data_IF_176278139070
#
_entry.id   IF_176278139070
#
_cell.length_a   1.000
_cell.length_b   1.000
_cell.length_c   1.000
_cell.angle_alpha   90.00
_cell.angle_beta   90.00
_cell.angle_gamma   90.00
#
_symmetry.space_group_name_H-M   'P 1'
#
loop_
_entity.id
_entity.type
_entity.pdbx_description
1 polymer ?
#
# COMPACT_ATOMS: atom_id res chain seq x y z
N UNK A 1 1.75 -25.61 -1.64
CA UNK A 1 0.53 -25.09 -1.61
C UNK A 1 -0.30 -25.72 -0.70
N UNK A 2 -0.93 -24.70 -0.50
CA UNK A 2 -2.46 -25.63 0.38
C UNK A 2 -3.58 -25.91 -0.18
N UNK A 3 -4.42 -26.91 -0.76
CA UNK A 3 -5.33 -27.28 -1.09
C UNK A 3 -6.25 -26.30 -1.45
N UNK A 4 -6.23 -25.53 -2.76
CA UNK A 4 -7.58 -25.02 -2.94
C UNK A 4 -8.89 -25.89 -3.60
N UNK A 5 -10.22 -25.53 -3.09
CA UNK A 5 -11.16 -26.13 -3.34
C UNK A 5 -11.28 -26.06 -5.10
N UNK A 6 -12.07 -27.05 -5.70
CA UNK A 6 -11.89 -26.87 -6.60
C UNK A 6 -13.23 -25.49 -7.25
N UNK A 7 -14.08 -25.29 -6.68
CA UNK A 7 -15.31 -24.57 -6.85
C UNK A 7 -14.58 -23.35 -6.97
N UNK A 8 -13.34 -22.81 -6.23
CA UNK A 8 -12.71 -21.08 -5.73
C UNK A 8 -11.83 -21.45 -7.03
N UNK A 9 -10.72 -22.34 -7.62
CA UNK A 9 -10.57 -22.66 -8.79
C UNK A 9 -10.99 -22.24 -9.94
N UNK A 10 -12.05 -23.05 -10.05
CA UNK A 10 -12.70 -22.43 -11.25
C UNK A 10 -13.52 -20.69 -11.21
N UNK A 11 -13.25 -20.36 -9.84
CA UNK A 11 -14.51 -18.81 -10.12
C UNK A 11 -12.64 -17.65 -10.17
N UNK A 12 -11.88 -18.41 -9.70
CA UNK A 12 -10.61 -17.60 -10.34
C UNK A 12 -10.35 -17.58 -12.00
N UNK A 13 -9.98 -18.39 -12.80
CA UNK A 13 -9.91 -19.19 -13.84
C UNK A 13 -11.05 -18.23 -14.94
N UNK A 14 -12.58 -18.46 -14.18
CA UNK A 14 -13.40 -17.46 -14.73
C UNK A 14 -13.48 -16.00 -14.64
N UNK A 15 -13.11 -15.82 -13.58
CA UNK A 15 -13.03 -14.07 -13.66
C UNK A 15 -11.78 -13.41 -14.09
N UNK A 16 -10.59 -14.13 -14.18
CA UNK A 16 -9.33 -13.85 -14.51
C UNK A 16 -9.91 -14.03 -16.02
N UNK A 17 -10.39 -15.10 -16.14
CA UNK A 17 -9.96 -15.70 -18.00
C UNK A 17 -8.61 -16.05 -17.94
N UNK A 18 -8.20 -16.50 -16.75
CA UNK A 18 -6.59 -17.11 -17.23
C UNK A 18 -6.80 -18.33 -18.02
N UNK A 19 -6.06 -19.04 -17.93
CA UNK A 19 -5.78 -20.47 -19.07
C UNK A 19 -5.77 -21.54 -17.58
N UNK A 20 -5.05 -21.17 -16.52
CA UNK A 20 -4.83 -21.86 -15.29
C UNK A 20 -4.67 -21.57 -13.98
N UNK A 21 -5.32 -21.79 -13.13
CA UNK A 21 -5.37 -21.86 -11.70
C UNK A 21 -4.53 -20.82 -10.90
N UNK A 22 -2.98 -21.08 -11.52
CA UNK A 22 -1.69 -20.32 -10.95
C UNK A 22 -1.72 -18.97 -11.80
N UNK A 23 -1.86 -19.17 -13.00
CA UNK A 23 -2.13 -17.83 -13.69
C UNK A 23 -3.29 -16.65 -12.81
N UNK A 24 -4.41 -17.56 -13.22
CA UNK A 24 -5.28 -16.85 -12.25
C UNK A 24 -5.06 -16.44 -10.96
N UNK A 25 -4.33 -17.20 -10.02
CA UNK A 25 -3.88 -16.32 -8.95
C UNK A 25 -3.15 -15.36 -8.88
N UNK A 26 -2.20 -15.28 -9.58
CA UNK A 26 -1.01 -14.26 -9.84
C UNK A 26 -1.51 -13.52 -10.39
N UNK A 27 -2.40 -13.43 -11.59
CA UNK A 27 -3.21 -11.76 -11.71
C UNK A 27 -3.59 -11.42 -10.78
N UNK A 28 -4.63 -12.44 -9.78
CA UNK A 28 -5.38 -11.11 -8.63
C UNK A 28 -4.98 -10.72 -7.70
N UNK A 29 -3.68 -11.34 -6.99
CA UNK A 29 -2.42 -11.04 -6.23
C UNK A 29 -1.64 -10.03 -6.83
N UNK A 30 -1.38 -9.47 -8.07
CA UNK A 30 -0.74 -8.81 -8.48
C UNK A 30 -1.59 -7.53 -8.82
N UNK A 31 -3.13 -7.60 -8.85
CA UNK A 31 -3.81 -6.60 -9.17
C UNK A 31 -4.43 -6.21 -7.66
N UNK A 32 -4.68 -7.23 -6.96
CA UNK A 32 -4.92 -6.42 -5.29
C UNK A 32 -3.42 -5.33 -4.83
N UNK A 33 -2.00 -5.79 -4.75
CA UNK A 33 -1.07 -5.42 -4.27
C UNK A 33 -0.89 -3.90 -5.10
N UNK A 34 -1.44 -4.24 -6.70
CA UNK A 34 -1.40 -2.66 -7.18
C UNK A 34 -2.10 -1.82 -6.63
N UNK A 35 -3.37 -2.38 -6.43
CA UNK A 35 -4.27 -1.37 -5.79
C UNK A 35 -4.67 -1.17 -4.80
N UNK A 36 -3.84 -1.59 -3.80
CA UNK A 36 -3.05 -1.43 -2.28
C UNK A 36 -2.26 -0.57 -2.61
N UNK A 37 -1.32 -0.75 -2.91
CA UNK A 37 -0.23 0.10 -3.06
C UNK A 37 -0.31 1.71 -3.49
N UNK A 38 -1.29 1.58 -4.98
CA UNK A 38 -1.66 2.77 -5.11
C UNK A 38 -2.38 3.88 -4.70
N UNK A 39 -3.59 2.90 -3.73
CA UNK A 39 -4.33 3.71 -2.75
C UNK A 39 -3.15 4.62 -1.41
N UNK A 40 -2.35 3.71 -1.41
CA UNK A 40 -1.16 4.15 -0.30
C UNK A 40 -0.15 5.37 -0.86
N UNK A 41 -0.04 5.06 -1.80
CA UNK A 41 0.77 6.57 -2.81
C UNK A 41 -0.12 7.96 -2.82
N UNK A 42 -1.59 7.57 -2.93
CA UNK A 42 -2.11 8.73 -3.15
C UNK A 42 -2.65 9.41 -1.84
N UNK A 43 -2.37 8.38 -0.80
CA UNK A 43 -2.85 8.72 0.45
C UNK A 43 -1.60 9.50 0.99
N UNK A 44 -0.17 9.05 0.96
CA UNK A 44 1.27 9.82 0.75
C UNK A 44 1.19 11.04 0.42
N UNK A 45 0.69 11.28 -1.03
CA UNK A 45 0.59 12.73 -1.63
C UNK A 45 0.15 13.58 -1.49
N UNK A 46 -1.03 13.08 -0.76
CA UNK A 46 -1.89 13.94 -0.34
C UNK A 46 -1.49 14.90 0.99
N UNK A 47 -0.98 13.74 1.70
CA UNK A 47 -0.33 14.63 3.10
C UNK A 47 1.24 15.11 2.50
N UNK A 48 1.89 14.73 1.89
CA UNK A 48 3.17 15.48 1.49
C UNK A 48 3.01 16.70 0.57
N UNK A 49 1.67 16.93 0.12
CA UNK A 49 0.90 18.23 -0.93
C UNK A 49 0.31 18.99 0.55
N UNK A 50 -0.06 18.65 1.65
CA UNK A 50 -0.76 19.14 2.70
C UNK A 50 0.31 20.17 3.36
N UNK A 51 1.17 19.09 3.80
CA UNK A 51 2.48 19.80 4.61
C UNK A 51 3.60 20.02 3.96
N UNK A 52 3.68 20.26 2.87
CA UNK A 52 4.79 20.41 1.67
C UNK A 52 6.30 20.08 2.16
N UNK A 53 6.41 18.30 2.61
CA UNK A 53 7.43 18.22 3.18
C UNK A 53 7.48 16.62 2.93
N UNK A 54 8.69 16.05 3.37
CA UNK A 54 8.09 14.05 3.57
C UNK A 54 7.92 13.59 4.83
N UNK A 55 7.18 12.66 5.01
CA UNK A 55 6.69 12.16 5.91
C UNK A 55 8.45 11.93 7.39
N UNK A 56 9.45 11.58 7.10
CA UNK A 56 10.27 11.86 8.02
C UNK A 56 10.54 13.79 8.23
N UNK A 57 10.67 14.69 7.85
CA UNK A 57 10.89 15.92 7.70
C UNK A 57 9.88 16.27 8.73
N UNK A 58 7.83 15.50 8.43
CA UNK A 58 7.34 16.01 9.28
C UNK A 58 7.87 15.68 10.65
N UNK A 59 7.88 14.76 11.16
CA UNK A 59 7.86 13.92 12.18
C UNK A 59 9.24 14.67 12.96
N UNK A 60 10.55 15.25 12.28
CA UNK A 60 11.48 15.41 12.54
C UNK A 60 10.61 17.04 13.12
N UNK A 61 9.92 18.26 12.57
CA UNK A 61 9.48 18.93 12.75
C UNK A 61 8.55 18.64 13.78
N UNK A 62 7.80 18.25 13.84
CA UNK A 62 6.38 17.51 14.88
C UNK A 62 6.86 17.53 16.26
N UNK A 63 8.21 16.59 16.26
CA UNK A 63 9.11 16.38 17.70
C UNK A 63 10.42 17.86 18.19
N UNK A 64 10.53 18.60 17.60
CA UNK A 64 11.26 19.63 17.77
C UNK A 64 10.06 21.00 17.87
N UNK A 65 8.72 20.78 18.10
CA UNK A 65 8.04 21.62 18.11
C UNK A 65 7.75 22.99 17.17
N UNK A 66 8.75 22.66 16.13
CA UNK A 66 8.22 23.68 15.28
C UNK A 66 6.93 23.81 14.07
N UNK A 67 6.01 23.03 14.41
CA UNK A 67 4.78 22.70 13.11
C UNK A 67 3.95 23.75 14.53
N UNK A 68 3.15 24.88 14.34
CA UNK A 68 2.26 26.06 15.32
C UNK A 68 1.01 25.34 15.66
N UNK A 69 0.74 24.86 16.85
CA UNK A 69 0.20 23.75 17.25
C UNK A 69 -1.30 24.40 17.94
N UNK A 70 -1.53 25.24 18.09
CA UNK A 70 -2.39 25.45 19.53
C UNK A 70 -4.08 25.18 18.64
N UNK A 71 -4.21 25.47 17.69
CA UNK A 71 -5.39 25.34 17.22
C UNK A 71 -5.93 23.86 16.57
N UNK A 72 -4.51 22.92 16.09
CA UNK A 72 -4.42 21.93 15.07
C UNK A 72 -4.32 20.75 16.07
N UNK A 73 -4.02 20.88 17.15
CA UNK A 73 -3.04 19.72 18.02
C UNK A 73 -3.82 18.07 17.06
N UNK A 74 -5.01 18.51 17.75
CA UNK A 74 -6.09 16.86 17.18
C UNK A 74 -5.55 16.41 15.43
N UNK A 75 -5.85 17.56 14.92
CA UNK A 75 -5.64 17.47 13.71
C UNK A 75 -4.54 16.90 12.92
N UNK A 76 -3.08 17.46 13.37
CA UNK A 76 -1.83 17.29 13.24
C UNK A 76 -1.35 16.10 14.09
N UNK A 77 -1.87 15.02 15.28
CA UNK A 77 -1.89 14.00 15.34
C UNK A 77 -2.38 13.28 14.68
N UNK A 78 -4.01 13.19 14.39
CA UNK A 78 -5.00 12.61 13.53
C UNK A 78 -3.83 12.27 11.62
N UNK A 79 -3.17 13.24 10.99
CA UNK A 79 -2.33 13.06 10.30
C UNK A 79 -1.30 12.36 10.51
N UNK A 80 -0.55 12.57 11.38
CA UNK A 80 0.27 12.47 12.05
C UNK A 80 0.50 10.57 11.86
N UNK A 81 -0.42 9.79 12.69
CA UNK A 81 -1.41 8.65 12.48
C UNK A 81 -1.52 7.70 11.46
N UNK A 82 -2.25 8.89 10.49
CA UNK A 82 -2.74 7.90 9.25
C UNK A 82 -1.46 8.13 8.52
N UNK A 83 -0.86 8.83 8.51
CA UNK A 83 0.49 8.88 7.68
C UNK A 83 1.53 7.76 8.03
N UNK A 84 1.68 7.64 9.02
CA UNK A 84 2.46 6.62 9.27
C UNK A 84 2.27 5.40 9.05
N UNK A 85 0.87 5.24 9.59
CA UNK A 85 -0.16 3.92 8.90
C UNK A 85 -0.02 3.75 7.44
N UNK A 86 -0.28 5.19 6.73
CA UNK A 86 0.03 4.91 5.35
C UNK A 86 1.39 4.35 4.80
N UNK A 87 2.89 4.84 5.32
CA UNK A 87 4.33 4.81 5.11
C UNK A 87 4.13 2.93 5.57
N UNK A 88 4.15 2.38 6.70
CA UNK A 88 4.09 1.12 7.44
C UNK A 88 3.01 0.11 6.31
N UNK A 89 2.35 0.43 5.88
CA UNK A 89 1.52 -0.34 4.78
C UNK A 89 2.14 -0.36 3.72
N UNK A 90 2.47 0.55 2.86
CA UNK A 90 2.90 0.59 1.93
C UNK A 90 4.34 -0.05 1.77
N UNK A 91 5.56 -0.39 2.79
CA UNK A 91 6.48 -0.70 2.82
C UNK A 91 6.60 -2.11 2.92
N UNK A 92 5.18 -2.27 3.50
CA UNK A 92 4.98 -4.04 3.69
C UNK A 92 4.21 -4.23 2.23
N UNK A 93 3.75 -3.90 1.68
CA UNK A 93 3.20 -4.30 0.32
C UNK A 93 4.51 -4.48 -0.77
N UNK A 94 5.38 -3.56 -0.74
CA UNK A 94 6.49 -2.91 -1.73
C UNK A 94 7.35 -3.98 -1.31
N UNK A 95 7.18 -4.81 -0.29
CA UNK A 95 8.56 -6.01 -0.05
C UNK A 95 7.59 -7.37 -0.34
N UNK A 96 6.14 -7.28 -0.39
CA UNK A 96 5.02 -8.67 -0.62
C UNK A 96 5.53 -8.62 -2.10
N UNK A 97 5.41 -7.41 -2.99
CA UNK A 97 5.49 -7.07 -4.14
C UNK A 97 6.90 -8.04 -4.73
N UNK A 98 8.24 -7.28 -3.93
CA UNK A 98 9.61 -7.98 -4.53
C UNK A 98 9.63 -9.35 -4.15
N UNK A 99 8.96 -10.15 -3.07
CA UNK A 99 9.30 -10.93 -2.68
C UNK A 99 8.53 -12.38 -3.97
N UNK A 100 7.61 -11.63 -4.30
CA UNK A 100 6.73 -12.40 -5.34
C UNK A 100 7.96 -13.07 -6.75
N UNK A 101 8.17 -14.51 -7.02
CA UNK A 101 8.83 -14.76 -7.78
C UNK A 101 8.74 -14.07 -9.43
N UNK A 102 7.38 -13.55 -9.84
CA UNK A 102 7.46 -13.69 -11.11
C UNK A 102 7.86 -12.26 -11.46
N UNK A 103 7.61 -10.86 -10.68
CA UNK A 103 7.84 -9.59 -10.59
C UNK A 103 9.40 -9.12 -11.64
N UNK A 104 9.68 -10.30 -12.02
CA UNK A 104 11.50 -10.03 -12.85
C UNK A 104 10.92 -10.17 -14.20
N UNK A 105 9.90 -9.45 -14.83
CA UNK A 105 9.63 -9.26 -16.05
C UNK A 105 10.45 -7.34 -16.71
N UNK A 106 11.33 -7.89 -16.89
CA UNK A 106 12.82 -6.70 -17.36
C UNK A 106 11.77 -5.18 -18.42
N UNK A 107 11.57 -4.81 -17.98
CA UNK A 107 11.33 -3.17 -19.12
C UNK A 107 12.28 -3.63 -19.96
#
# INVERSE_FOLDING_TARGET
MPAISPKLGELLIKTTKAKDIDNAFQNIFTEYLELKLKTLYEIVERFQSKWGMDFEEFKKRLKSGAVKKDAYAFDVEQDFWQWEEAETLKKHYEESRRESPSFQVHF
#
